data_IF_193624574450
#
_entry.id   IF_193624574450
#
_cell.length_a   1.000
_cell.length_b   1.000
_cell.length_c   1.000
_cell.angle_alpha   90.00
_cell.angle_beta   90.00
_cell.angle_gamma   90.00
#
_symmetry.space_group_name_H-M   'P 1'
#
loop_
_entity.id
_entity.type
_entity.pdbx_description
1 polymer ?
#
# COMPACT_ATOMS: atom_id res chain seq x y z
N UNK A 1 -53.38 43.47 -8.43
CA UNK A 1 -52.15 43.40 -9.24
C UNK A 1 -51.71 42.26 -8.61
N UNK A 2 -51.48 41.12 -9.09
CA UNK A 2 -51.20 39.92 -8.41
C UNK A 2 -49.20 39.08 -8.44
N UNK A 3 -48.40 39.97 -7.82
CA UNK A 3 -47.20 39.60 -8.02
C UNK A 3 -47.17 37.77 -7.68
N UNK A 4 -46.63 36.97 -8.49
CA UNK A 4 -46.16 35.72 -8.77
C UNK A 4 -44.90 35.30 -7.80
N UNK A 5 -45.14 34.90 -7.10
CA UNK A 5 -43.51 34.66 -5.76
C UNK A 5 -42.80 33.25 -6.60
N UNK A 6 -41.29 33.67 -7.16
CA UNK A 6 -40.91 33.23 -7.71
C UNK A 6 -39.82 32.16 -6.58
N UNK A 7 -40.00 30.60 -6.33
CA UNK A 7 -39.13 30.25 -5.53
C UNK A 7 -37.85 29.61 -6.05
N UNK A 8 -36.80 30.06 -5.59
CA UNK A 8 -36.12 29.95 -6.39
C UNK A 8 -35.54 28.24 -5.68
N UNK A 9 -35.23 27.34 -6.32
CA UNK A 9 -34.45 25.75 -5.77
C UNK A 9 -33.52 25.93 -5.64
N UNK A 10 -32.72 26.37 -4.09
CA UNK A 10 -31.54 25.96 -4.30
C UNK A 10 -31.35 24.74 -4.55
N UNK A 11 -30.63 23.94 -5.51
CA UNK A 11 -29.92 22.77 -5.81
C UNK A 11 -28.53 22.30 -4.76
N UNK A 12 -28.28 22.27 -3.99
CA UNK A 12 -27.13 21.84 -2.81
C UNK A 12 -26.77 20.78 -4.10
N UNK A 13 -25.29 21.03 -4.60
CA UNK A 13 -24.41 20.12 -5.14
C UNK A 13 -23.51 19.15 -3.55
N UNK A 14 -24.10 18.19 -3.32
CA UNK A 14 -23.71 17.26 -2.22
C UNK A 14 -21.90 17.02 -2.76
N UNK A 15 -20.50 17.31 -2.70
CA UNK A 15 -19.68 17.27 -3.12
C UNK A 15 -19.34 16.11 -2.23
N UNK A 16 -18.94 14.55 -3.60
CA UNK A 16 -18.85 13.22 -2.59
C UNK A 16 -16.96 13.58 -2.37
N UNK A 17 -16.12 14.25 -1.33
CA UNK A 17 -15.22 13.61 -0.89
C UNK A 17 -14.19 12.69 -1.86
N UNK A 18 -13.47 12.91 -2.37
CA UNK A 18 -12.27 11.88 -3.68
C UNK A 18 -11.90 11.50 -2.32
N UNK A 19 -11.69 9.73 -1.95
CA UNK A 19 -10.92 9.35 -0.94
C UNK A 19 -10.10 9.12 -1.75
N UNK A 20 -8.92 9.41 -1.20
CA UNK A 20 -7.58 9.34 -1.52
C UNK A 20 -6.88 7.78 -1.08
N UNK A 21 -7.28 7.23 -0.59
CA UNK A 21 -7.43 5.52 -0.08
C UNK A 21 -8.26 4.64 0.19
N UNK A 22 -8.10 3.64 0.18
CA UNK A 22 -9.35 2.96 0.75
C UNK A 22 -9.46 2.76 2.37
N UNK A 23 -11.18 3.26 2.38
CA UNK A 23 -10.98 2.98 4.06
C UNK A 23 -10.93 1.90 4.62
N UNK A 24 -10.45 2.77 6.27
CA UNK A 24 -10.97 1.20 7.04
C UNK A 24 -12.53 0.21 7.03
N UNK A 25 -12.48 -1.08 6.95
CA UNK A 25 -13.63 -1.44 6.70
C UNK A 25 -13.89 -1.61 5.29
N UNK A 26 -13.21 -1.01 4.52
CA UNK A 26 -13.54 -1.37 2.96
C UNK A 26 -12.57 -2.85 3.01
N UNK A 27 -13.44 -3.59 1.98
CA UNK A 27 -12.54 -4.91 1.00
C UNK A 27 -11.32 -4.58 0.38
N UNK A 28 -10.33 -5.26 0.69
CA UNK A 28 -9.02 -4.98 -0.17
C UNK A 28 -9.39 -5.60 -1.63
N UNK A 29 -9.20 -5.06 -2.53
CA UNK A 29 -9.42 -6.02 -3.77
C UNK A 29 -8.00 -6.76 -3.90
N UNK A 30 -7.90 -8.45 -4.67
CA UNK A 30 -7.49 -9.34 -4.40
C UNK A 30 -6.49 -9.11 -6.08
N UNK A 31 -5.38 -9.81 -5.38
CA UNK A 31 -4.51 -9.49 -7.01
C UNK A 31 -3.73 -10.67 -7.04
N UNK A 32 -2.89 -11.20 -8.28
CA UNK A 32 -1.43 -11.84 -8.05
C UNK A 32 -0.85 -11.23 -9.80
N UNK A 33 0.14 -11.21 -8.91
CA UNK A 33 1.16 -10.43 -9.43
C UNK A 33 2.97 -11.62 -9.12
N UNK A 34 3.44 -10.52 -9.72
CA UNK A 34 4.75 -10.51 -9.92
C UNK A 34 5.56 -10.36 -8.82
N UNK A 35 6.82 -10.41 -7.97
CA UNK A 35 7.54 -9.89 -6.92
C UNK A 35 8.85 -10.71 -6.57
N UNK A 36 9.75 -10.13 -5.47
CA UNK A 36 10.92 -10.80 -5.47
C UNK A 36 11.22 -10.72 -3.84
N UNK A 37 12.05 -11.61 -3.66
CA UNK A 37 12.28 -11.63 -2.45
C UNK A 37 13.89 -12.53 -2.27
N UNK A 38 14.80 -11.72 -1.38
CA UNK A 38 16.54 -11.89 -1.10
C UNK A 38 16.68 -12.39 -2.81
N UNK A 39 16.45 -11.45 -3.89
CA UNK A 39 16.95 -11.45 -5.00
C UNK A 39 16.61 -13.11 -5.80
N UNK A 40 15.35 -13.59 -5.28
CA UNK A 40 14.73 -14.05 -6.06
C UNK A 40 13.16 -13.90 -6.40
N UNK A 41 12.72 -14.58 -7.89
CA UNK A 41 11.88 -13.93 -8.32
C UNK A 41 10.44 -15.06 -7.74
N UNK A 42 9.58 -14.46 -7.39
CA UNK A 42 8.00 -14.95 -6.45
C UNK A 42 6.65 -14.76 -7.23
N UNK A 43 5.92 -15.74 -7.19
CA UNK A 43 4.23 -15.33 -7.47
C UNK A 43 4.10 -14.82 -6.41
N UNK A 44 2.97 -14.07 -6.23
CA UNK A 44 2.28 -13.21 -5.22
C UNK A 44 0.67 -12.95 -5.28
N UNK A 45 0.26 -13.36 -4.27
CA UNK A 45 -1.27 -13.43 -4.64
C UNK A 45 -1.67 -13.09 -2.78
N UNK A 46 -2.79 -11.85 -3.20
CA UNK A 46 -3.27 -11.81 -1.84
C UNK A 46 -4.31 -12.55 -1.08
N UNK A 47 -5.06 -13.22 -1.82
CA UNK A 47 -5.88 -14.09 -1.03
C UNK A 47 -4.56 -15.42 -0.01
N UNK A 48 -3.36 -15.74 -0.65
CA UNK A 48 -2.84 -16.87 0.23
C UNK A 48 -1.89 -16.11 0.75
N UNK A 49 -1.57 -14.91 1.32
CA UNK A 49 -1.13 -14.30 1.84
C UNK A 49 -1.89 -14.41 3.53
N UNK A 50 -3.12 -13.68 2.90
CA UNK A 50 -4.14 -13.87 4.31
C UNK A 50 -4.40 -14.40 4.86
N UNK A 51 -4.66 -16.16 4.18
CA UNK A 51 -5.01 -17.33 5.20
C UNK A 51 -3.63 -17.64 5.69
N UNK A 52 -2.49 -17.10 5.95
CA UNK A 52 -1.22 -17.06 7.19
C UNK A 52 -1.39 -15.97 7.84
N UNK A 53 -2.38 -15.05 8.02
CA UNK A 53 -2.53 -14.17 8.78
C UNK A 53 -2.51 -12.66 8.37
N UNK A 54 -2.76 -11.37 9.07
CA UNK A 54 -3.04 -9.74 8.38
C UNK A 54 -1.77 -10.18 7.89
N UNK A 55 -1.77 -8.92 6.86
CA UNK A 55 -1.28 -8.23 5.79
C UNK A 55 -0.99 -6.90 5.71
N UNK A 56 0.33 -6.74 5.95
CA UNK A 56 0.76 -4.87 6.11
C UNK A 56 1.11 -5.02 4.09
N UNK A 57 0.39 -4.68 3.23
CA UNK A 57 1.01 -3.92 2.22
C UNK A 57 1.15 -2.17 2.01
N UNK A 58 2.93 -1.95 1.82
CA UNK A 58 2.95 -0.66 1.85
C UNK A 58 2.95 -0.24 0.43
N UNK A 59 2.47 0.81 -0.20
CA UNK A 59 3.17 1.34 -1.85
C UNK A 59 3.91 2.56 -1.42
N UNK A 60 4.77 2.24 -2.53
CA UNK A 60 6.07 3.33 -2.72
C UNK A 60 6.39 3.80 -3.66
N UNK A 61 6.69 4.92 -4.04
CA UNK A 61 6.82 5.71 -5.18
C UNK A 61 7.56 5.21 -6.26
N UNK A 62 8.98 4.30 -5.56
CA UNK A 62 9.77 4.20 -6.59
C UNK A 62 11.16 3.54 -5.88
N UNK A 63 11.99 2.14 -6.31
CA UNK A 63 12.79 1.62 -6.07
C UNK A 63 13.93 2.33 -5.94
N UNK A 64 15.04 2.42 -5.61
CA UNK A 64 16.39 3.06 -5.21
C UNK A 64 16.23 4.90 -5.18
N UNK A 65 14.90 4.64 -4.67
CA UNK A 65 14.90 6.25 -4.40
C UNK A 65 15.27 6.57 -3.07
N UNK A 66 15.70 7.75 -2.39
CA UNK A 66 16.49 7.82 -0.84
C UNK A 66 15.10 7.42 0.30
N UNK A 67 13.97 8.12 -0.01
CA UNK A 67 12.99 8.09 1.06
C UNK A 67 12.45 6.21 1.12
N UNK A 68 12.21 6.04 -0.30
CA UNK A 68 12.01 4.58 -0.30
C UNK A 68 12.98 3.45 -0.21
N UNK A 69 14.46 3.78 0.18
CA UNK A 69 15.20 2.79 0.23
C UNK A 69 15.41 2.71 2.08
N UNK A 70 15.25 4.35 2.70
CA UNK A 70 15.25 4.02 4.16
C UNK A 70 13.65 3.62 4.24
N UNK A 71 12.81 3.77 3.96
CA UNK A 71 11.24 2.93 4.65
C UNK A 71 11.85 1.35 4.61
N UNK A 72 12.44 1.12 3.06
CA UNK A 72 12.11 -0.34 3.45
C UNK A 72 13.40 -1.06 4.00
N UNK A 73 14.80 -0.42 4.52
CA UNK A 73 15.52 -0.44 5.44
C UNK A 73 14.71 -0.28 6.93
N UNK A 74 13.92 0.34 7.42
CA UNK A 74 12.90 0.60 8.27
C UNK A 74 12.25 -0.95 8.55
N UNK A 75 11.55 -0.94 7.35
CA UNK A 75 10.59 -2.41 7.50
C UNK A 75 11.64 -3.62 8.16
N UNK A 76 12.48 -4.16 7.00
CA UNK A 76 13.40 -5.11 7.23
C UNK A 76 13.98 -4.98 8.68
N UNK A 77 14.14 -4.33 9.17
CA UNK A 77 14.61 -4.06 10.84
C UNK A 77 13.42 -4.50 11.65
N UNK A 78 12.05 -3.80 11.43
CA UNK A 78 11.26 -4.87 11.82
C UNK A 78 9.86 -5.91 12.00
N UNK A 79 10.80 -6.79 10.42
CA UNK A 79 10.10 -7.91 10.12
C UNK A 79 10.41 -9.09 11.57
N UNK A 80 10.91 -8.90 12.52
CA UNK A 80 10.82 -10.01 13.38
C UNK A 80 9.16 -9.98 14.40
N UNK A 81 9.60 -8.53 14.31
CA UNK A 81 8.63 -7.81 15.17
C UNK A 81 7.01 -8.25 14.60
N UNK A 82 6.94 -7.94 13.29
CA UNK A 82 5.86 -8.08 12.15
C UNK A 82 5.46 -9.77 12.08
N UNK A 83 6.35 -10.59 11.69
CA UNK A 83 5.85 -11.94 12.13
C UNK A 83 5.41 -12.62 13.46
N UNK A 84 6.31 -12.20 14.54
CA UNK A 84 5.48 -12.33 15.69
C UNK A 84 4.33 -12.04 16.17
N UNK A 85 4.08 -11.03 15.07
CA UNK A 85 2.38 -10.63 15.46
C UNK A 85 1.54 -11.17 14.85
N UNK A 86 2.19 -12.66 13.94
CA UNK A 86 1.50 -13.29 13.09
C UNK A 86 1.26 -12.28 11.31
N UNK A 87 1.72 -11.44 11.21
CA UNK A 87 1.76 -10.28 9.90
C UNK A 87 2.87 -10.87 9.20
N UNK A 88 2.37 -11.16 7.35
CA UNK A 88 3.35 -10.22 6.31
C UNK A 88 3.70 -9.14 5.75
N UNK A 89 4.44 -8.76 5.49
CA UNK A 89 4.89 -7.56 4.94
C UNK A 89 5.16 -7.77 3.61
N UNK A 90 4.21 -6.89 2.55
CA UNK A 90 4.75 -6.87 1.11
C UNK A 90 4.89 -5.05 0.37
N UNK A 91 5.64 -5.40 0.11
CA UNK A 91 6.04 -3.54 -0.43
C UNK A 91 5.43 -3.93 -1.98
N UNK A 92 4.68 -2.52 -2.71
CA UNK A 92 4.77 -2.49 -3.97
C UNK A 92 4.85 -1.15 -4.99
N UNK A 93 5.40 -0.98 -5.91
CA UNK A 93 5.62 -0.02 -6.88
C UNK A 93 5.70 -0.49 -8.24
N UNK A 94 5.48 0.57 -8.73
CA UNK A 94 5.13 0.46 -10.04
C UNK A 94 6.41 0.24 -11.04
N UNK A 95 7.53 -0.41 -10.56
CA UNK A 95 8.50 -0.79 -11.03
C UNK A 95 8.47 -2.16 -11.48
N UNK A 96 8.95 -2.31 -13.17
CA UNK A 96 9.54 -4.12 -13.14
C UNK A 96 9.85 -5.19 -12.22
N UNK A 97 9.21 -5.85 -12.20
CA UNK A 97 9.86 -6.97 -11.37
C UNK A 97 11.37 -7.68 -11.43
N UNK A 98 11.80 -7.21 -12.37
CA UNK A 98 13.68 -6.78 -12.79
C UNK A 98 14.05 -5.96 -11.59
N UNK A 99 13.48 -5.27 -11.81
CA UNK A 99 14.12 -4.09 -10.32
C UNK A 99 14.04 -4.47 -9.51
N UNK A 100 13.15 -4.58 -8.85
CA UNK A 100 12.22 -5.32 -7.10
C UNK A 100 13.46 -6.87 -7.13
N UNK A 101 13.54 -7.73 -8.41
CA UNK A 101 14.53 -8.85 -7.63
C UNK A 101 15.87 -7.88 -7.07
N UNK A 102 16.30 -6.92 -7.41
CA UNK A 102 18.12 -6.66 -7.36
C UNK A 102 17.31 -5.70 -5.95
N UNK A 103 16.57 -4.86 -6.01
CA UNK A 103 16.01 -4.00 -4.80
C UNK A 103 15.59 -4.91 -3.32
N UNK A 104 14.73 -6.24 -3.63
CA UNK A 104 14.85 -6.76 -2.69
C UNK A 104 16.14 -7.53 -1.61
N UNK A 105 17.51 -7.63 -2.45
CA UNK A 105 18.32 -8.01 -1.39
C UNK A 105 19.05 -7.21 -1.36
N UNK A 106 18.98 -6.14 -1.70
CA UNK A 106 20.01 -4.85 -1.54
C UNK A 106 19.79 -4.30 -0.20
N UNK A 107 17.92 -3.39 -0.75
CA UNK A 107 17.61 -2.78 0.11
C UNK A 107 16.53 -3.41 1.39
N UNK A 108 16.39 -4.46 0.50
CA UNK A 108 15.32 -5.01 1.89
C UNK A 108 15.86 -5.91 2.70
N UNK A 109 17.29 -5.90 2.88
CA UNK A 109 17.98 -7.13 3.31
C UNK A 109 17.52 -8.59 2.93
N UNK A 110 16.87 -8.61 1.66
CA UNK A 110 16.20 -10.20 1.93
C UNK A 110 15.16 -10.60 2.67
N UNK A 111 14.66 -9.52 3.74
CA UNK A 111 13.90 -10.56 4.81
C UNK A 111 12.09 -10.16 4.36
N UNK A 112 11.93 -9.43 3.12
CA UNK A 112 10.61 -9.59 3.21
C UNK A 112 10.67 -9.18 1.36
N UNK A 113 9.00 -9.55 0.99
CA UNK A 113 8.65 -9.60 -0.29
C UNK A 113 8.40 -8.04 -0.89
N UNK A 114 8.77 -7.51 -1.81
CA UNK A 114 8.15 -6.60 -2.59
C UNK A 114 8.04 -7.21 -4.41
N UNK A 115 7.10 -6.47 -4.70
CA UNK A 115 5.81 -6.80 -5.82
C UNK A 115 5.61 -5.71 -6.91
N UNK A 116 5.38 -5.94 -8.07
CA UNK A 116 4.93 -5.31 -8.98
C UNK A 116 3.41 -4.59 -8.86
N UNK A 117 3.33 -3.17 -9.01
CA UNK A 117 2.08 -3.12 -8.73
C UNK A 117 1.34 -2.78 -10.47
N UNK A 118 0.93 -3.41 -11.11
CA UNK A 118 0.25 -3.37 -12.18
C UNK A 118 -0.98 -2.59 -11.85
N UNK A 119 -1.45 -1.65 -13.23
CA UNK A 119 -2.61 -0.23 -13.45
C UNK A 119 -3.72 -1.13 -12.39
N UNK A 120 -4.27 -2.15 -12.23
CA UNK A 120 -5.12 -2.56 -11.83
C UNK A 120 -4.99 -2.43 -10.82
N UNK A 121 -4.04 -2.88 -9.73
CA UNK A 121 -3.81 -3.16 -8.52
C UNK A 121 -3.73 -1.55 -7.99
N UNK A 122 -2.85 -0.62 -8.64
CA UNK A 122 -3.23 0.76 -8.38
C UNK A 122 -4.36 1.73 -8.56
N UNK A 123 -5.01 1.40 -9.39
CA UNK A 123 -5.88 1.78 -9.68
C UNK A 123 -7.20 0.80 -8.48
N UNK A 124 -7.22 0.05 -7.81
CA UNK A 124 -7.66 -0.89 -7.21
C UNK A 124 -7.98 -0.12 -5.52
N UNK A 125 -6.67 0.06 -5.01
CA UNK A 125 -5.94 0.40 -4.01
C UNK A 125 -5.95 1.99 -3.70
N UNK A 126 -5.93 2.90 -4.96
CA UNK A 126 -6.34 4.41 -5.28
C UNK A 126 -5.13 5.26 -4.57
N UNK A 127 -3.98 4.23 -5.33
CA UNK A 127 -2.63 5.02 -4.81
C UNK A 127 -1.72 5.66 -5.78
N UNK A 128 -2.60 5.94 -7.01
CA UNK A 128 -1.97 6.65 -7.92
C UNK A 128 -1.50 7.93 -7.71
N UNK A 129 0.12 8.36 -7.90
CA UNK A 129 0.77 9.52 -7.23
C UNK A 129 0.26 10.90 -8.27
N UNK A 130 -0.59 10.16 -9.43
CA UNK A 130 -0.83 11.28 -10.79
C UNK A 130 0.12 11.70 -11.47
N UNK A 131 1.42 11.28 -11.30
CA UNK A 131 2.40 11.59 -12.31
C UNK A 131 3.46 10.78 -12.25
N UNK A 132 4.26 10.91 -13.11
CA UNK A 132 5.39 9.45 -13.70
C UNK A 132 6.76 10.75 -13.40
N UNK A 133 7.36 9.32 -12.76
CA UNK A 133 8.86 9.72 -12.22
C UNK A 133 9.86 9.51 -12.64
N UNK A 134 10.97 9.40 -13.51
CA UNK A 134 12.02 8.91 -14.09
C UNK A 134 12.74 7.97 -12.49
N UNK A 135 12.48 6.82 -13.00
CA UNK A 135 13.62 6.26 -12.01
C UNK A 135 15.29 6.02 -11.71
N UNK A 136 15.79 5.84 -11.00
CA UNK A 136 17.28 6.16 -10.71
C UNK A 136 17.75 5.00 -12.02
N UNK A 137 16.96 3.91 -12.47
CA UNK A 137 17.86 3.30 -13.00
C UNK A 137 17.45 3.85 -14.62
N UNK A 138 16.64 4.95 -14.86
CA UNK A 138 16.60 5.70 -16.10
C UNK A 138 14.90 5.12 -16.56
N UNK A 139 14.45 4.20 -16.39
CA UNK A 139 13.07 4.50 -16.57
C UNK A 139 11.71 5.12 -16.23
N UNK A 140 10.96 5.50 -16.96
CA UNK A 140 9.63 6.46 -16.49
C UNK A 140 8.60 5.28 -16.15
N UNK A 141 8.32 5.53 -14.62
CA UNK A 141 7.12 4.93 -14.10
C UNK A 141 5.91 5.81 -14.05
N UNK A 142 4.58 5.51 -14.05
CA UNK A 142 3.64 6.10 -13.44
C UNK A 142 3.77 5.73 -12.09
N UNK A 143 4.41 6.33 -11.21
CA UNK A 143 4.29 6.14 -10.03
C UNK A 143 3.24 6.02 -8.72
N UNK A 144 3.52 4.71 -7.84
CA UNK A 144 2.46 5.01 -6.73
C UNK A 144 2.47 6.22 -5.77
N UNK A 145 1.57 6.67 -4.80
CA UNK A 145 2.04 7.46 -3.40
C UNK A 145 2.65 6.51 -2.97
N UNK A 146 2.48 7.14 -1.67
CA UNK A 146 3.16 6.22 -0.27
C UNK A 146 2.69 6.27 0.65
N UNK A 147 1.65 5.11 0.83
CA UNK A 147 0.62 4.82 1.25
C UNK A 147 0.77 3.02 1.87
N UNK A 148 0.33 2.61 3.29
CA UNK A 148 0.51 1.91 3.81
C UNK A 148 -0.68 1.22 4.06
N UNK A 149 -1.61 0.17 3.87
CA UNK A 149 -2.87 -1.03 4.36
C UNK A 149 -2.07 -1.65 5.44
N UNK A 150 -2.88 -2.19 6.37
CA UNK A 150 -3.12 -3.25 6.94
C UNK A 150 -4.47 -4.08 6.32
N UNK A 151 -4.24 -4.71 5.95
CA UNK A 151 -5.43 -6.20 5.60
C UNK A 151 -5.51 -6.80 6.70
N UNK A 152 -6.40 -7.33 7.26
CA UNK A 152 -6.92 -8.37 8.29
C UNK A 152 -7.44 -9.39 7.46
N UNK A 153 -7.52 -10.73 7.88
CA UNK A 153 -7.08 -12.06 7.54
C UNK A 153 -8.63 -12.20 6.53
N UNK A 154 -9.73 -11.27 6.93
CA UNK A 154 -11.14 -11.65 6.43
C UNK A 154 -10.94 -10.72 4.84
N UNK A 155 -9.33 -10.18 4.79
CA UNK A 155 -9.62 -9.18 3.31
C UNK A 155 -10.36 -7.91 3.50
N UNK A 156 -10.63 -7.10 5.13
CA UNK A 156 -10.85 -5.98 4.99
C UNK A 156 -9.89 -5.10 5.33
N UNK A 157 -9.79 -3.86 4.72
CA UNK A 157 -8.97 -3.05 5.56
C UNK A 157 -9.05 -2.91 6.55
N UNK A 158 -8.46 -2.53 8.01
CA UNK A 158 -8.31 -3.05 9.12
C UNK A 158 -7.45 -1.15 9.91
N UNK A 159 -6.59 -0.78 8.43
CA UNK A 159 -5.75 0.51 9.12
C UNK A 159 -5.62 0.95 7.66
N UNK A 160 -5.42 2.32 7.64
CA UNK A 160 -4.61 3.22 6.05
C UNK A 160 -3.73 4.02 7.36
N UNK A 161 -1.96 4.36 6.20
CA UNK A 161 -1.47 5.56 6.56
C UNK A 161 -1.12 6.02 5.23
N UNK A 162 -1.56 7.15 5.09
CA UNK A 162 -1.16 7.82 3.75
C UNK A 162 -0.55 9.51 3.77
N UNK A 163 0.88 8.85 3.79
CA UNK A 163 1.76 10.20 4.14
C UNK A 163 2.88 10.35 2.62
N UNK A 164 3.57 11.53 2.47
CA UNK A 164 4.36 11.49 1.54
C UNK A 164 5.78 11.13 2.30
N UNK A 165 6.01 11.19 3.68
CA UNK A 165 7.03 10.96 4.78
C UNK A 165 6.97 9.52 4.65
N UNK A 166 8.09 8.39 4.63
CA UNK A 166 7.96 7.52 5.36
C UNK A 166 8.00 7.20 7.07
N UNK A 167 7.90 8.09 7.75
CA UNK A 167 8.12 8.06 8.70
C UNK A 167 6.14 7.78 9.45
N UNK A 168 6.24 6.89 10.28
CA UNK A 168 4.87 6.42 10.80
C UNK A 168 4.42 5.08 9.88
N UNK A 169 4.74 5.24 8.79
CA UNK A 169 4.46 3.70 7.73
C UNK A 169 4.39 2.63 8.86
N UNK A 170 5.94 2.22 9.69
CA UNK A 170 6.29 1.17 9.97
C UNK A 170 5.78 1.60 11.18
N UNK A 171 5.63 2.10 12.16
CA UNK A 171 4.90 2.20 13.34
C UNK A 171 3.35 2.20 13.70
N UNK A 172 2.96 2.91 12.59
CA UNK A 172 1.27 2.61 12.12
C UNK A 172 0.81 1.49 12.21
N UNK A 173 1.60 0.77 11.00
CA UNK A 173 1.07 -0.48 10.99
C UNK A 173 1.14 -1.60 11.72
N UNK A 174 2.51 -1.51 12.13
CA UNK A 174 2.86 -2.63 13.34
C UNK A 174 1.73 -2.55 14.86
N UNK A 175 1.72 -1.30 15.31
CA UNK A 175 0.66 -0.93 16.03
C UNK A 175 -0.96 -1.47 15.91
N UNK A 176 -1.42 -0.96 14.69
CA UNK A 176 -2.46 -1.74 14.18
C UNK A 176 -2.19 -3.25 14.01
N UNK A 177 -1.44 -4.36 13.43
CA UNK A 177 -0.93 -5.43 13.42
C UNK A 177 -1.33 -5.76 15.07
N UNK A 178 -0.42 -5.43 15.71
CA UNK A 178 -0.72 -6.03 17.15
C UNK A 178 -2.29 -5.36 17.95
N UNK A 179 -2.85 -4.79 17.62
CA UNK A 179 -4.48 -4.10 18.07
C UNK A 179 -5.31 -5.67 17.40
N UNK A 180 -4.95 -6.30 16.30
CA UNK A 180 -5.57 -6.91 15.57
C UNK A 180 -5.29 -8.54 16.28
N UNK A 181 -3.82 -8.74 16.89
CA UNK A 181 -4.02 -9.94 17.94
C UNK A 181 -4.50 -10.16 19.02
N UNK A 182 -4.86 -8.73 19.19
CA UNK A 182 -5.24 -8.61 21.08
C UNK A 182 -6.88 -8.65 20.84
N UNK A 183 -7.70 -8.32 19.98
CA UNK A 183 -9.03 -8.98 19.65
C UNK A 183 -9.27 -9.80 19.28
N UNK A 184 -8.52 -11.16 18.99
CA UNK A 184 -8.88 -12.76 18.87
C UNK A 184 -8.61 -13.47 19.82
N UNK A 185 -7.57 -12.81 20.69
CA UNK A 185 -7.24 -13.61 22.37
C UNK A 185 -8.75 -13.14 23.28
#
# INVERSE_FOLDING_TARGET
MRLPLIAAAVTALLAVPAEAALAPGAKAPDFATRGAVAGKIVNVRLHDLLRKGPVVLYFFPAAYTGGCNAEAAAFAEKIPEFTRAGATVLGMSADSVDVLQKFSSEKCAGKFTVASAGPNVVKGYDVALGRSIKTPGGATINATSRTSYVIAPDGRVAYVHDDPSPTGHITGTLAAVQGLGKRRS
#
